data_IF_015259457418
#
_entry.id   IF_015259457418
#
_cell.length_a   1.000
_cell.length_b   1.000
_cell.length_c   1.000
_cell.angle_alpha   90.00
_cell.angle_beta   90.00
_cell.angle_gamma   90.00
#
_symmetry.space_group_name_H-M   'P 1'
#
loop_
_entity.id
_entity.type
_entity.pdbx_description
1 polymer ?
#
# COMPACT_ATOMS: atom_id res chain seq x y z
N UNK A 1 -15.52 -7.11 -7.05
CA UNK A 1 -14.69 -7.87 -6.25
C UNK A 1 -14.91 -8.84 -5.97
N UNK A 2 -14.39 -10.36 -6.38
CA UNK A 2 -14.71 -11.59 -5.85
C UNK A 2 -14.85 -11.49 -4.08
N UNK A 3 -15.93 -11.36 -3.33
CA UNK A 3 -16.20 -11.82 -2.09
C UNK A 3 -15.73 -13.26 -1.99
N UNK A 4 -15.24 -13.35 -0.66
CA UNK A 4 -14.97 -14.78 -0.34
C UNK A 4 -16.47 -15.37 -0.02
N UNK A 5 -17.05 -16.72 -0.34
CA UNK A 5 -18.26 -17.40 -0.07
C UNK A 5 -17.76 -18.13 1.19
N UNK A 6 -16.59 -18.44 1.42
CA UNK A 6 -16.43 -19.15 2.94
C UNK A 6 -14.87 -18.67 3.22
N UNK A 7 -15.41 -17.95 4.71
CA UNK A 7 -14.68 -17.27 5.64
C UNK A 7 -13.70 -18.42 6.66
N UNK A 8 -12.28 -18.80 6.60
CA UNK A 8 -11.90 -19.66 6.94
C UNK A 8 -11.69 -19.37 8.79
N UNK A 9 -11.83 -20.27 9.68
CA UNK A 9 -11.55 -19.75 11.04
C UNK A 9 -10.22 -20.28 11.48
N UNK A 10 -9.45 -19.16 11.93
CA UNK A 10 -8.18 -19.72 12.60
C UNK A 10 -8.18 -20.26 13.78
N UNK A 11 -6.68 -20.61 13.99
CA UNK A 11 -6.34 -21.84 15.20
C UNK A 11 -6.93 -21.24 16.62
N UNK A 12 -7.52 -19.83 16.58
CA UNK A 12 -7.52 -19.26 17.69
C UNK A 12 -9.66 -19.47 17.90
N UNK A 13 -9.81 -20.50 16.88
CA UNK A 13 -11.75 -20.54 16.90
C UNK A 13 -12.40 -19.37 16.38
N UNK A 14 -11.58 -17.90 16.16
CA UNK A 14 -11.99 -16.92 15.44
C UNK A 14 -11.87 -16.74 13.74
N UNK A 15 -13.48 -15.95 13.33
CA UNK A 15 -13.25 -15.96 11.67
C UNK A 15 -12.11 -15.37 11.43
N UNK A 16 -10.90 -15.91 10.26
CA UNK A 16 -10.18 -15.41 9.48
C UNK A 16 -10.26 -13.64 8.29
N UNK A 17 -9.84 -12.98 9.09
CA UNK A 17 -9.62 -11.82 8.24
C UNK A 17 -8.95 -11.86 6.94
N UNK A 18 -9.99 -12.04 5.73
CA UNK A 18 -9.20 -11.10 4.29
C UNK A 18 -8.53 -9.95 4.47
N UNK A 19 -6.76 -10.27 4.12
CA UNK A 19 -6.20 -8.82 3.44
C UNK A 19 -5.55 -8.76 2.51
N UNK A 20 -5.24 -7.57 2.00
CA UNK A 20 -3.93 -7.58 0.88
C UNK A 20 -2.68 -7.75 1.12
N UNK A 21 -1.65 -8.46 0.51
CA UNK A 21 -0.14 -8.70 0.66
C UNK A 21 0.32 -7.20 -0.08
N UNK A 22 1.08 -6.34 0.57
CA UNK A 22 1.68 -5.43 0.02
C UNK A 22 3.33 -5.72 -0.32
N UNK A 23 3.82 -6.62 -0.19
CA UNK A 23 5.37 -6.99 -0.44
C UNK A 23 5.39 -6.91 -1.79
N UNK A 24 6.41 -6.88 -2.54
CA UNK A 24 6.95 -6.64 -3.69
C UNK A 24 6.86 -8.11 -4.23
N UNK A 25 7.03 -9.54 -3.70
CA UNK A 25 6.36 -10.58 -3.68
C UNK A 25 5.16 -11.10 -4.01
N UNK A 26 4.29 -10.58 -3.60
CA UNK A 26 3.13 -10.93 -3.35
C UNK A 26 1.94 -9.85 -3.37
N UNK A 27 2.63 -8.79 -4.24
CA UNK A 27 1.79 -7.55 -4.34
C UNK A 27 0.37 -7.95 -4.95
N UNK A 28 -1.00 -7.18 -4.25
CA UNK A 28 -1.98 -6.84 -4.69
C UNK A 28 -2.66 -8.61 -4.42
N UNK A 29 -1.96 -9.56 -3.42
CA UNK A 29 -2.63 -10.81 -3.77
C UNK A 29 -3.51 -11.05 -2.12
N UNK A 30 -4.59 -11.37 -2.14
CA UNK A 30 -5.38 -11.59 -1.22
C UNK A 30 -4.82 -12.83 -0.38
N UNK A 31 -4.70 -12.66 1.30
CA UNK A 31 -4.72 -13.75 2.04
C UNK A 31 -5.31 -13.78 3.83
N UNK A 32 -5.76 -14.87 4.21
CA UNK A 32 -6.41 -14.96 4.96
C UNK A 32 -5.55 -14.85 6.41
N UNK A 33 -5.99 -14.11 7.26
CA UNK A 33 -4.62 -14.09 8.64
C UNK A 33 -5.87 -13.86 9.74
N UNK A 34 -5.18 -14.93 11.07
CA UNK A 34 -5.57 -14.13 12.02
C UNK A 34 -6.20 -12.87 12.28
N UNK A 35 -7.26 -12.80 13.01
CA UNK A 35 -8.10 -11.20 13.50
C UNK A 35 -7.02 -10.62 14.33
N UNK A 36 -6.23 -11.26 15.14
CA UNK A 36 -5.38 -11.18 15.82
C UNK A 36 -4.26 -10.31 16.07
N UNK A 37 -3.74 -10.36 14.37
CA UNK A 37 -2.22 -10.65 14.08
C UNK A 37 -2.03 -8.90 13.79
N UNK A 38 -1.05 -8.63 14.50
CA UNK A 38 -0.57 -6.94 14.48
C UNK A 38 -1.22 -6.52 15.68
N UNK A 39 -1.93 -7.29 16.94
CA UNK A 39 -2.48 -6.44 18.27
C UNK A 39 -1.06 -6.41 18.97
N UNK A 40 -1.33 -5.78 20.07
CA UNK A 40 -0.42 -5.51 21.03
C UNK A 40 -1.07 -6.30 22.16
N UNK A 41 -2.11 -6.14 22.00
CA UNK A 41 -2.51 -6.72 23.68
C UNK A 41 -3.13 -8.48 23.19
N UNK A 42 -3.07 -8.83 22.09
CA UNK A 42 -3.53 -10.64 22.03
C UNK A 42 -2.70 -11.41 21.04
N UNK A 43 -2.33 -12.39 21.77
CA UNK A 43 -1.37 -12.94 21.04
C UNK A 43 -2.02 -13.60 19.25
N UNK A 44 -1.57 -13.57 18.60
CA UNK A 44 -2.26 -14.32 16.96
C UNK A 44 -1.52 -15.59 17.18
N UNK A 45 -2.40 -16.42 16.70
CA UNK A 45 -2.14 -17.55 16.40
C UNK A 45 -1.46 -17.58 14.94
N UNK A 46 -0.98 -16.94 14.39
CA UNK A 46 -0.23 -16.85 12.84
C UNK A 46 -0.94 -17.81 11.80
N UNK A 47 -2.08 -17.95 12.14
CA UNK A 47 -2.98 -18.58 11.02
C UNK A 47 -2.96 -17.98 9.80
N UNK A 48 -2.56 -18.52 8.29
CA UNK A 48 -2.18 -18.07 7.24
C UNK A 48 -3.08 -19.09 6.31
N UNK A 49 -3.60 -17.92 5.04
CA UNK A 49 -3.92 -19.35 4.02
C UNK A 49 -4.41 -17.90 3.19
N UNK A 50 -3.50 -18.21 1.67
CA UNK A 50 -4.15 -17.80 0.19
C UNK A 50 -5.55 -17.95 0.04
N UNK A 51 -5.78 -16.41 -0.21
CA UNK A 51 -7.29 -16.58 -1.19
C UNK A 51 -6.62 -16.39 -2.73
N UNK A 52 -6.28 -15.49 -3.00
CA UNK A 52 -5.90 -15.46 -4.54
C UNK A 52 -5.12 -16.61 -4.73
N UNK A 53 -4.90 -16.59 -6.08
CA UNK A 53 -3.78 -17.49 -6.85
C UNK A 53 -2.37 -16.84 -6.68
N UNK A 54 -0.96 -17.33 -6.84
CA UNK A 54 -0.06 -16.20 -7.10
C UNK A 54 -0.38 -15.85 -8.94
N UNK A 55 -0.40 -14.60 -8.53
CA UNK A 55 0.06 -13.66 -9.88
C UNK A 55 1.04 -14.24 -11.18
N UNK A 56 0.71 -14.24 -12.10
CA UNK A 56 2.04 -14.61 -13.38
C UNK A 56 3.08 -13.74 -13.18
N UNK A 57 4.52 -14.50 -13.57
CA UNK A 57 5.15 -13.31 -13.07
C UNK A 57 5.59 -12.36 -14.17
N UNK A 58 4.32 -12.55 -15.44
CA UNK A 58 4.31 -11.22 -16.22
C UNK A 58 3.48 -10.29 -15.54
N UNK A 59 2.37 -10.38 -15.01
CA UNK A 59 1.36 -9.14 -14.34
C UNK A 59 1.86 -8.74 -13.13
N UNK A 60 2.67 -10.14 -12.31
CA UNK A 60 3.62 -9.11 -11.34
C UNK A 60 4.53 -7.79 -11.94
N UNK A 61 5.25 -8.09 -12.90
CA UNK A 61 6.51 -7.75 -13.57
C UNK A 61 5.44 -5.63 -13.78
N UNK A 62 4.66 -6.46 -14.68
CA UNK A 62 3.78 -5.37 -15.12
C UNK A 62 3.41 -4.36 -14.10
N UNK A 63 2.74 -5.10 -12.93
CA UNK A 63 2.27 -4.30 -11.60
C UNK A 63 3.38 -3.52 -10.80
N UNK A 64 4.55 -4.33 -10.36
CA UNK A 64 5.51 -3.25 -10.04
C UNK A 64 6.00 -2.36 -11.03
N UNK A 65 6.31 -2.34 -12.24
CA UNK A 65 6.65 -1.39 -13.00
C UNK A 65 5.57 -0.25 -12.91
N UNK A 66 4.45 -0.53 -12.88
CA UNK A 66 3.38 0.67 -12.38
C UNK A 66 3.49 1.70 -11.59
N UNK A 67 3.86 0.88 -10.43
CA UNK A 67 3.58 1.23 -8.93
C UNK A 67 5.15 2.18 -9.46
N UNK A 68 6.49 1.55 -9.89
CA UNK A 68 7.57 2.59 -9.85
C UNK A 68 7.42 3.26 -10.44
N UNK A 69 6.65 3.75 -11.70
CA UNK A 69 6.20 4.94 -12.68
C UNK A 69 5.44 6.16 -11.44
N UNK A 70 4.25 5.19 -11.09
CA UNK A 70 3.54 6.29 -10.19
C UNK A 70 4.43 6.86 -9.40
N UNK A 71 5.25 6.29 -8.03
CA UNK A 71 5.66 6.84 -7.27
C UNK A 71 6.98 8.01 -7.84
N UNK A 72 7.83 7.19 -9.27
CA UNK A 72 8.64 8.38 -10.07
C UNK A 72 7.73 9.68 -10.39
N UNK A 73 6.36 9.72 -10.60
CA UNK A 73 5.69 10.52 -11.26
C UNK A 73 5.39 11.33 -10.11
N UNK A 74 4.96 10.89 -9.01
CA UNK A 74 4.42 11.45 -7.96
C UNK A 74 5.79 12.48 -7.07
N UNK A 75 6.62 11.92 -6.84
CA UNK A 75 7.88 12.60 -6.14
C UNK A 75 8.62 13.54 -7.34
N UNK A 76 8.30 13.50 -8.72
CA UNK A 76 8.53 14.72 -9.77
C UNK A 76 7.31 15.71 -9.14
N UNK A 77 5.99 15.42 -9.29
CA UNK A 77 5.19 16.44 -8.88
C UNK A 77 4.89 17.17 -7.37
N UNK A 78 5.93 16.07 -6.73
CA UNK A 78 5.73 17.20 -4.78
C UNK A 78 7.43 17.57 -5.24
N UNK A 79 8.40 17.65 -5.94
CA UNK A 79 9.82 18.37 -6.40
C UNK A 79 9.28 19.81 -6.83
N UNK A 80 8.37 19.40 -7.93
CA UNK A 80 7.39 20.51 -8.75
C UNK A 80 6.95 21.49 -8.32
N UNK A 81 5.90 21.12 -7.24
CA UNK A 81 5.26 21.54 -6.41
C UNK A 81 6.23 22.67 -5.23
N UNK A 82 6.74 22.21 -4.83
CA UNK A 82 7.92 22.66 -3.74
C UNK A 82 8.75 23.74 -4.14
N UNK A 83 8.98 23.20 -5.60
CA UNK A 83 10.17 24.35 -6.32
C UNK A 83 9.26 25.57 -6.88
N UNK A 84 8.21 25.70 -7.01
CA UNK A 84 7.06 26.70 -7.35
C UNK A 84 6.58 27.62 -5.91
N UNK A 85 6.26 26.54 -5.08
CA UNK A 85 6.08 27.41 -3.70
C UNK A 85 7.81 28.07 -3.58
N UNK A 86 8.44 27.50 -3.69
CA UNK A 86 9.86 28.40 -3.54
C UNK A 86 9.91 29.37 -4.20
N UNK A 87 9.45 29.59 -5.50
CA UNK A 87 9.70 30.61 -6.33
C UNK A 87 8.65 32.02 -5.92
N UNK A 88 7.55 31.30 -5.30
CA UNK A 88 6.19 32.50 -4.98
C UNK A 88 6.36 33.21 -3.97
N UNK A 89 7.19 32.15 -2.85
CA UNK A 89 8.08 32.72 -1.76
C UNK A 89 9.03 33.95 -2.23
N UNK A 90 10.04 33.62 -3.48
CA UNK A 90 10.69 34.21 -3.25
C UNK A 90 10.80 36.00 -4.42
N UNK A 91 9.40 35.24 -5.07
CA UNK A 91 8.82 36.49 -5.74
C UNK A 91 8.10 37.74 -4.74
N UNK A 92 7.36 37.43 -3.81
CA UNK A 92 6.79 38.00 -3.26
C UNK A 92 7.44 38.34 -2.03
N UNK A 93 8.46 37.75 -1.64
CA UNK A 93 9.95 38.92 -0.58
C UNK A 93 10.41 40.00 -1.32
N UNK A 94 10.48 39.73 -2.71
CA UNK A 94 11.13 40.79 -3.81
C UNK A 94 10.30 41.94 -3.86
N UNK A 95 8.94 41.39 -3.93
CA UNK A 95 7.73 42.90 -4.53
C UNK A 95 7.93 43.46 -3.28
N UNK A 96 7.43 43.48 -1.51
CA UNK A 96 7.41 43.58 -0.50
C UNK A 96 8.96 44.43 -0.04
N UNK A 97 9.98 44.00 -0.33
CA UNK A 97 10.99 44.60 0.07
C UNK A 97 11.94 45.60 -1.11
N UNK A 98 10.93 45.58 -2.01
CA UNK A 98 10.80 47.40 -2.88
C UNK A 98 9.61 48.00 -2.79
N UNK A 99 9.00 47.82 -1.70
CA UNK A 99 7.97 49.09 -1.15
C UNK A 99 8.51 49.38 -0.20
#
# INVERSE_FOLDING_TARGET
MDMPEVIPVCFCGDPAKLSMSWSNDNLGRRFFGCNKFGSRFRKSCRFFSWFDPPLTPRSRMVLLGLLKKLRTLEDARKRERRTWFLVLVIVTVFLFSKL
#
